data_IF_340065624657
#
_entry.id   IF_340065624657
#
_cell.length_a   1.000
_cell.length_b   1.000
_cell.length_c   1.000
_cell.angle_alpha   90.00
_cell.angle_beta   90.00
_cell.angle_gamma   90.00
#
_symmetry.space_group_name_H-M   'P 1'
#
loop_
_entity.id
_entity.type
_entity.pdbx_description
1 polymer ?
#
# COMPACT_ATOMS: atom_id res chain seq x y z
N UNK A 1 -10.58 0.39 -12.47
CA UNK A 1 -9.24 1.17 -11.93
C UNK A 1 -10.27 1.99 -10.98
N UNK A 2 -10.11 1.90 -9.58
CA UNK A 2 -10.61 2.97 -8.84
C UNK A 2 -9.75 4.32 -9.15
N UNK A 3 -10.86 5.02 -9.70
CA UNK A 3 -10.52 6.51 -10.04
C UNK A 3 -9.33 7.34 -8.78
N UNK A 4 -8.27 7.61 -8.85
CA UNK A 4 -7.64 7.87 -7.57
C UNK A 4 -8.27 9.45 -7.99
N UNK A 5 -8.86 9.89 -6.69
CA UNK A 5 -9.57 11.01 -6.19
C UNK A 5 -8.15 12.17 -5.79
N UNK A 6 -8.18 13.30 -6.65
CA UNK A 6 -6.95 14.28 -6.36
C UNK A 6 -8.06 15.52 -5.21
N UNK A 7 -7.84 15.43 -3.91
CA UNK A 7 -8.17 16.85 -3.22
C UNK A 7 -7.47 17.96 -3.22
N UNK A 8 -7.89 19.44 -4.03
CA UNK A 8 -7.61 20.43 -3.83
C UNK A 8 -7.86 21.86 -2.78
N UNK A 9 -7.03 21.97 -2.84
CA UNK A 9 -7.22 22.77 -1.36
C UNK A 9 -6.21 24.09 -1.70
N UNK A 10 -7.42 25.66 -1.79
CA UNK A 10 -6.68 26.87 -1.87
C UNK A 10 -7.75 27.61 -1.51
N UNK A 11 -7.71 28.57 -1.03
CA UNK A 11 -8.80 29.52 -0.67
C UNK A 11 -9.36 30.45 -1.63
N UNK A 12 -8.17 30.93 -2.46
CA UNK A 12 -8.24 31.69 -3.68
C UNK A 12 -9.36 31.02 -5.01
N UNK A 13 -10.51 30.79 -5.41
CA UNK A 13 -11.11 30.49 -6.56
C UNK A 13 -10.26 29.96 -7.81
N UNK A 14 -9.63 31.31 -7.91
CA UNK A 14 -9.11 31.74 -9.39
C UNK A 14 -7.33 30.42 -9.24
N UNK A 15 -7.06 30.22 -8.09
CA UNK A 15 -6.32 29.03 -8.44
C UNK A 15 -6.98 27.78 -8.39
N UNK A 16 -8.68 27.13 -7.50
CA UNK A 16 -8.82 26.47 -7.92
C UNK A 16 -9.25 26.05 -9.46
N UNK A 17 -10.01 27.20 -10.08
CA UNK A 17 -10.18 27.10 -12.12
C UNK A 17 -9.33 26.79 -12.17
N UNK A 18 -7.81 27.37 -12.23
CA UNK A 18 -6.71 26.94 -12.82
C UNK A 18 -5.96 25.49 -12.39
N UNK A 19 -6.16 24.74 -11.38
CA UNK A 19 -6.20 22.99 -10.97
C UNK A 19 -6.99 22.42 -11.87
N UNK A 20 -8.23 22.94 -11.54
CA UNK A 20 -9.29 21.85 -12.54
C UNK A 20 -9.32 22.20 -13.98
N UNK A 21 -9.06 23.29 -14.75
CA UNK A 21 -8.36 23.25 -16.12
C UNK A 21 -7.72 22.38 -16.43
N UNK A 22 -6.22 22.21 -15.18
CA UNK A 22 -5.17 21.71 -15.55
C UNK A 22 -5.46 19.60 -15.18
N UNK A 23 -6.19 19.31 -14.47
CA UNK A 23 -6.51 17.98 -14.20
C UNK A 23 -7.56 17.40 -14.19
N UNK A 24 -8.91 18.42 -14.54
CA UNK A 24 -9.87 17.45 -14.68
C UNK A 24 -10.43 16.60 -15.61
N UNK A 25 -9.37 16.81 -16.87
CA UNK A 25 -9.57 15.90 -18.31
C UNK A 25 -8.95 14.34 -17.36
N UNK A 26 -8.28 14.60 -16.65
CA UNK A 26 -7.45 13.21 -16.30
C UNK A 26 -7.64 12.26 -14.56
N UNK A 27 -8.53 13.33 -13.71
CA UNK A 27 -8.40 12.48 -12.34
C UNK A 27 -9.92 13.16 -12.16
N UNK A 28 -11.12 12.40 -11.12
CA UNK A 28 -12.14 13.00 -9.91
C UNK A 28 -10.78 14.17 -9.24
N UNK A 29 -11.73 15.28 -9.13
CA UNK A 29 -11.53 16.58 -8.26
C UNK A 29 -12.06 16.81 -7.43
N UNK A 30 -12.02 17.27 -6.49
CA UNK A 30 -12.77 17.59 -5.32
C UNK A 30 -11.99 18.62 -4.80
N UNK A 31 -12.51 19.68 -4.39
CA UNK A 31 -12.11 20.99 -3.81
C UNK A 31 -12.24 21.31 -2.29
N UNK A 32 -11.66 22.12 -1.35
CA UNK A 32 -11.65 22.60 -0.41
C UNK A 32 -10.91 24.21 -0.40
N UNK A 33 -12.02 25.03 0.44
CA UNK A 33 -11.43 26.42 0.55
C UNK A 33 -10.01 26.47 2.55
N UNK A 34 -10.37 26.07 2.69
CA UNK A 34 -10.30 25.88 4.36
C UNK A 34 -9.92 24.80 5.14
N UNK A 35 -9.13 24.84 6.29
CA UNK A 35 -8.90 23.16 6.46
C UNK A 35 -9.70 22.38 6.82
N UNK A 36 -11.18 23.17 7.79
CA UNK A 36 -12.40 22.23 7.76
C UNK A 36 -12.85 21.75 6.86
N UNK A 37 -12.81 22.10 5.57
CA UNK A 37 -13.54 21.70 4.54
C UNK A 37 -13.11 20.69 3.82
N UNK A 38 -11.39 21.00 3.85
CA UNK A 38 -10.44 19.94 3.88
C UNK A 38 -10.17 18.81 4.40
N UNK A 39 -10.98 18.84 5.85
CA UNK A 39 -10.32 17.22 6.66
C UNK A 39 -12.08 17.09 6.48
N UNK A 40 -13.17 17.35 6.44
CA UNK A 40 -14.36 16.84 6.19
C UNK A 40 -14.28 16.08 4.69
N UNK A 41 -13.59 16.72 3.48
CA UNK A 41 -13.58 15.94 1.97
C UNK A 41 -12.69 14.81 2.56
N UNK A 42 -11.29 14.76 3.36
CA UNK A 42 -10.94 14.10 3.53
C UNK A 42 -11.33 12.77 3.76
N UNK A 43 -12.29 12.94 4.56
CA UNK A 43 -13.24 11.95 5.20
C UNK A 43 -14.23 11.08 4.04
N UNK A 44 -14.80 11.75 3.50
CA UNK A 44 -15.45 11.86 2.22
C UNK A 44 -15.49 10.98 1.45
N UNK A 45 -13.89 11.90 0.73
CA UNK A 45 -13.89 11.51 -0.59
C UNK A 45 -12.51 10.52 -0.46
N UNK A 46 -11.55 9.89 0.67
CA UNK A 46 -10.47 9.37 0.37
C UNK A 46 -9.64 9.88 -0.57
N UNK A 47 -9.14 10.66 -0.68
CA UNK A 47 -7.85 11.50 -1.82
C UNK A 47 -7.04 10.34 -1.76
N UNK A 48 -6.49 10.08 -3.07
CA UNK A 48 -4.95 9.90 -2.87
C UNK A 48 -3.79 10.55 -3.03
N UNK A 49 -4.27 11.82 -3.22
CA UNK A 49 -3.30 12.67 -3.70
C UNK A 49 -4.31 14.00 -2.73
N UNK A 50 -3.48 15.46 -2.21
CA UNK A 50 -3.86 16.14 -1.48
C UNK A 50 -2.95 17.42 -2.48
N UNK A 51 -3.70 18.57 -2.94
CA UNK A 51 -2.38 19.34 -3.51
C UNK A 51 -3.49 20.69 -2.45
N UNK A 52 -2.14 20.99 -1.69
CA UNK A 52 -2.51 21.98 -0.57
C UNK A 52 -1.56 23.04 -0.63
N UNK A 53 -2.50 24.57 -0.67
CA UNK A 53 -1.86 25.88 -0.52
C UNK A 53 -1.27 25.90 1.10
N UNK A 54 -0.25 26.45 1.24
CA UNK A 54 0.38 26.74 2.51
C UNK A 54 -0.32 27.86 2.76
N UNK A 55 -0.78 29.17 2.65
CA UNK A 55 -1.60 30.38 2.77
C UNK A 55 -3.04 29.93 3.07
N UNK A 56 -3.60 29.28 3.75
CA UNK A 56 -5.09 29.11 4.18
C UNK A 56 -5.83 29.95 5.24
N UNK A 57 -6.38 30.57 5.39
CA UNK A 57 -7.35 31.34 6.39
C UNK A 57 -7.45 31.46 7.23
N UNK A 58 -7.99 30.20 7.82
CA UNK A 58 -7.70 29.32 8.98
C UNK A 58 -7.25 28.76 9.55
N UNK A 59 -6.22 28.18 8.98
CA UNK A 59 -4.89 27.09 9.72
C UNK A 59 -3.76 27.50 8.34
N UNK A 60 -2.27 26.97 9.13
CA UNK A 60 -1.16 27.01 8.29
C UNK A 60 -1.13 25.65 7.78
N UNK A 61 -0.85 25.76 6.52
CA UNK A 61 -1.24 24.66 6.00
C UNK A 61 0.29 23.44 6.23
N UNK A 62 1.16 23.95 6.54
CA UNK A 62 2.13 22.65 7.27
C UNK A 62 0.90 22.19 8.24
N UNK A 63 0.34 22.76 9.11
CA UNK A 63 -0.27 22.34 10.55
C UNK A 63 -1.69 21.50 9.89
N UNK A 64 -2.17 22.17 8.57
CA UNK A 64 -3.15 20.88 8.18
C UNK A 64 -2.59 19.78 7.61
N UNK A 65 -1.26 19.83 7.16
CA UNK A 65 -1.05 18.26 6.56
C UNK A 65 -0.35 17.58 8.10
N UNK A 66 0.03 18.04 8.61
CA UNK A 66 0.10 17.01 9.96
C UNK A 66 -1.14 16.65 10.52
N UNK A 67 -2.39 17.11 10.52
CA UNK A 67 -3.73 16.81 11.04
C UNK A 67 -4.26 15.64 9.64
N UNK A 68 -3.99 16.06 8.59
CA UNK A 68 -4.68 14.79 7.37
C UNK A 68 -3.75 13.36 7.42
N UNK A 69 -2.04 13.23 7.70
CA UNK A 69 -1.66 12.23 8.12
C UNK A 69 -2.21 12.00 9.21
N UNK A 70 -2.19 12.19 10.34
CA UNK A 70 -2.85 11.47 11.53
C UNK A 70 -3.99 10.83 11.14
N UNK A 71 -5.33 11.60 10.47
CA UNK A 71 -6.50 10.79 10.10
C UNK A 71 -6.23 9.44 9.28
N UNK A 72 -5.29 9.72 8.41
CA UNK A 72 -5.42 8.44 7.47
C UNK A 72 -4.24 7.71 7.85
N UNK A 73 -4.68 6.61 8.65
CA UNK A 73 -3.74 5.65 9.53
C UNK A 73 -2.77 4.80 8.70
N UNK A 74 -2.89 4.84 7.32
CA UNK A 74 -2.76 4.23 6.30
C UNK A 74 -1.60 5.19 5.78
N UNK A 75 -1.30 5.53 5.97
CA UNK A 75 -0.36 6.77 5.11
C UNK A 75 -0.26 7.07 3.54
N UNK A 76 -1.83 6.43 2.83
CA UNK A 76 -1.41 6.48 2.13
C UNK A 76 -2.16 7.65 1.15
N UNK A 77 -2.40 8.87 1.82
CA UNK A 77 -2.93 10.02 1.56
C UNK A 77 -1.31 10.90 1.13
N UNK A 78 -0.93 11.15 -0.40
CA UNK A 78 0.25 11.80 -0.79
C UNK A 78 -0.18 13.32 -0.48
N UNK A 79 0.79 14.51 -0.02
CA UNK A 79 0.08 15.66 0.18
C UNK A 79 1.68 16.58 -0.49
N UNK A 80 1.29 17.25 -1.61
CA UNK A 80 1.95 18.13 -2.58
C UNK A 80 1.49 19.51 -1.84
N UNK A 81 2.89 20.37 -1.32
CA UNK A 81 2.51 21.62 -1.35
C UNK A 81 2.40 22.51 -2.25
N UNK A 82 1.02 23.47 -2.43
CA UNK A 82 1.35 24.29 -3.28
C UNK A 82 1.76 25.78 -2.92
N UNK A 83 2.82 26.48 -3.11
CA UNK A 83 3.58 27.74 -2.48
C UNK A 83 3.99 28.79 -3.71
N UNK A 84 3.65 30.07 -3.19
CA UNK A 84 4.13 30.99 -3.86
C UNK A 84 5.69 31.40 -3.28
N UNK A 85 6.15 30.43 -2.19
CA UNK A 85 7.25 30.99 -1.56
C UNK A 85 8.35 29.87 -2.12
N UNK A 86 9.73 30.56 -2.57
CA UNK A 86 10.36 29.87 -3.09
C UNK A 86 11.53 29.68 -2.29
N UNK A 87 11.60 29.97 -0.71
CA UNK A 87 12.68 29.45 -0.06
C UNK A 87 13.29 28.26 0.51
N UNK A 88 13.97 27.62 0.56
CA UNK A 88 14.72 26.48 1.05
C UNK A 88 13.88 26.07 2.42
N UNK A 89 13.80 27.17 3.60
CA UNK A 89 13.00 27.19 4.99
C UNK A 89 11.98 26.58 4.77
N UNK A 90 11.21 26.96 3.63
CA UNK A 90 9.36 26.40 3.30
C UNK A 90 9.72 24.95 3.01
N UNK A 91 10.41 24.70 2.19
CA UNK A 91 10.63 23.49 1.64
C UNK A 91 11.26 22.47 2.89
N UNK A 92 12.09 22.87 3.47
CA UNK A 92 12.36 22.05 4.85
C UNK A 92 10.76 21.65 5.45
N UNK A 93 10.83 22.59 5.68
CA UNK A 93 9.18 22.66 7.05
C UNK A 93 7.99 22.28 6.08
N UNK A 94 7.95 21.63 4.74
CA UNK A 94 7.10 21.07 4.25
C UNK A 94 7.23 19.19 4.41
N UNK A 95 8.65 19.34 3.90
CA UNK A 95 8.86 17.82 4.33
C UNK A 95 9.06 17.45 5.64
N UNK A 96 9.63 18.20 6.46
CA UNK A 96 9.17 18.13 8.00
C UNK A 96 7.78 18.08 8.68
N UNK A 97 6.92 18.39 7.67
CA UNK A 97 5.06 18.33 8.29
C UNK A 97 4.40 17.35 7.35
N UNK A 98 5.90 15.80 6.38
CA UNK A 98 5.34 15.34 6.41
C UNK A 98 4.56 14.79 4.77
N UNK A 99 4.53 16.26 3.98
CA UNK A 99 4.18 16.72 2.52
C UNK A 99 5.75 15.70 1.95
N UNK A 100 5.35 15.09 0.25
CA UNK A 100 6.06 14.94 -0.18
C UNK A 100 6.24 15.14 -1.39
N UNK A 101 6.56 16.23 -1.84
CA UNK A 101 6.78 17.47 -3.15
C UNK A 101 6.01 18.70 -2.67
N UNK A 102 6.54 19.48 -3.20
CA UNK A 102 6.35 21.08 -3.85
C UNK A 102 6.04 21.17 -5.32
N UNK A 103 4.98 22.67 -5.71
CA UNK A 103 4.54 22.99 -6.26
C UNK A 103 4.78 24.48 -6.35
N UNK A 104 5.71 25.40 -7.10
CA UNK A 104 5.95 26.60 -6.64
C UNK A 104 4.71 27.54 -7.72
N UNK A 105 3.77 28.22 -7.18
CA UNK A 105 3.62 29.59 -7.82
C UNK A 105 4.40 30.70 -8.59
N UNK A 106 3.73 31.10 -9.73
CA UNK A 106 2.85 30.53 -10.39
C UNK A 106 2.81 29.10 -10.95
N UNK A 107 2.00 28.49 -11.55
CA UNK A 107 1.89 26.74 -11.80
C UNK A 107 1.89 26.93 -12.96
N UNK A 108 3.08 25.84 -13.50
CA UNK A 108 2.93 25.12 -14.80
C UNK A 108 2.32 24.02 -14.88
N UNK A 109 0.97 23.73 -16.23
CA UNK A 109 0.80 22.54 -16.57
C UNK A 109 1.18 21.32 -16.38
N UNK A 110 2.29 21.31 -17.34
CA UNK A 110 2.87 20.60 -17.32
C UNK A 110 4.40 19.89 -16.34
N UNK A 111 4.09 21.24 -15.28
CA UNK A 111 4.79 19.73 -13.68
C UNK A 111 4.08 19.71 -13.20
N UNK A 112 2.71 20.69 -12.61
CA UNK A 112 1.89 20.04 -12.19
C UNK A 112 1.52 18.46 -12.56
N UNK A 113 1.37 18.05 -13.71
CA UNK A 113 0.84 17.10 -14.27
C UNK A 113 1.85 16.04 -13.99
N UNK A 114 3.15 16.23 -14.23
CA UNK A 114 4.05 15.60 -14.21
C UNK A 114 4.11 14.79 -12.86
N UNK A 115 3.96 15.90 -11.71
CA UNK A 115 4.50 15.49 -10.12
C UNK A 115 3.06 14.65 -9.60
N UNK A 116 2.17 15.24 -9.94
CA UNK A 116 0.66 14.23 -9.93
C UNK A 116 0.69 12.92 -10.32
N UNK A 117 1.24 12.90 -11.75
CA UNK A 117 1.30 11.49 -12.38
C UNK A 117 2.31 10.74 -11.30
N UNK A 118 3.33 11.33 -11.16
CA UNK A 118 4.21 10.62 -10.23
C UNK A 118 4.23 9.55 -8.82
N UNK A 119 3.19 10.94 -8.31
CA UNK A 119 2.78 10.63 -6.68
C UNK A 119 1.69 9.36 -6.82
N UNK A 120 0.93 9.86 -8.58
CA UNK A 120 -0.54 8.69 -8.03
C UNK A 120 0.27 7.33 -8.49
N UNK A 121 1.63 7.07 -9.58
CA UNK A 121 2.05 6.19 -9.72
C UNK A 121 2.31 5.43 -8.41
N UNK A 122 3.23 5.92 -7.18
CA UNK A 122 3.71 5.20 -6.75
C UNK A 122 2.63 4.82 -5.48
N UNK A 123 1.51 5.59 -5.31
CA UNK A 123 0.36 5.37 -4.74
C UNK A 123 -0.12 3.40 -4.88
N UNK A 124 -0.62 4.02 -6.56
CA UNK A 124 -0.63 2.50 -7.05
C UNK A 124 -0.03 1.22 -6.66
N UNK A 125 1.54 1.22 -6.98
CA UNK A 125 2.28 0.98 -6.53
C UNK A 125 2.14 -0.05 -5.61
N UNK A 126 2.19 1.07 -4.16
CA UNK A 126 2.19 0.83 -3.28
C UNK A 126 0.95 0.13 -2.54
N UNK A 127 -0.37 0.43 -2.96
CA UNK A 127 -1.53 -0.40 -3.00
C UNK A 127 -1.55 -1.87 -3.74
N UNK A 128 -1.11 -2.01 -4.72
CA UNK A 128 -1.05 -3.16 -5.13
C UNK A 128 -0.27 -3.95 -4.64
N UNK A 129 1.27 -4.07 -4.01
CA UNK A 129 1.82 -4.30 -3.04
C UNK A 129 1.67 -4.93 -2.21
N UNK A 130 0.78 -3.99 -1.55
CA UNK A 130 0.06 -4.41 -0.44
C UNK A 130 -1.47 -5.55 -0.61
N UNK A 131 -1.96 -5.45 -1.42
CA UNK A 131 -3.08 -6.50 -1.73
C UNK A 131 -1.80 -7.85 -2.76
N UNK A 132 -1.21 -7.57 -3.02
CA UNK A 132 -0.43 -9.07 -3.36
C UNK A 132 -0.16 -9.28 -2.07
N UNK A 133 0.44 -8.62 -0.88
CA UNK A 133 0.83 -9.44 0.38
C UNK A 133 -0.39 -9.82 0.91
N UNK A 134 -1.21 -9.33 1.20
CA UNK A 134 -2.98 -9.61 1.91
C UNK A 134 -3.12 -11.01 1.11
N UNK A 135 -2.95 -11.39 -0.67
CA UNK A 135 -3.40 -12.48 -0.59
C UNK A 135 -2.16 -13.58 -0.79
N UNK A 136 -0.96 -13.31 -0.68
CA UNK A 136 -0.09 -14.30 -0.35
C UNK A 136 -0.62 -15.10 0.98
N UNK A 137 -1.22 -13.91 2.09
CA UNK A 137 -1.15 -14.21 3.83
C UNK A 137 -2.69 -14.76 3.71
N UNK A 138 -3.81 -14.69 2.85
CA UNK A 138 -5.22 -15.64 2.70
C UNK A 138 -4.67 -16.60 2.41
N UNK A 139 -3.74 -17.20 1.43
CA UNK A 139 -3.35 -18.43 0.66
C UNK A 139 -2.78 -19.19 1.59
N UNK A 140 -1.92 -18.67 2.34
CA UNK A 140 -0.97 -18.79 3.84
C UNK A 140 -2.03 -19.84 4.78
N UNK A 141 -3.34 -19.02 4.97
CA UNK A 141 -4.09 -19.52 5.87
C UNK A 141 -5.20 -20.12 5.21
N UNK A 142 -5.27 -20.35 4.04
CA UNK A 142 -6.19 -21.57 3.47
C UNK A 142 -5.64 -22.57 3.01
N UNK A 143 -3.90 -22.74 3.11
CA UNK A 143 -3.03 -24.06 3.48
C UNK A 143 -3.56 -24.63 4.51
N UNK A 144 -3.38 -23.98 5.47
CA UNK A 144 -3.93 -24.10 7.62
C UNK A 144 -4.81 -24.46 7.83
N UNK A 145 -5.76 -24.12 6.79
CA UNK A 145 -7.70 -24.01 7.36
C UNK A 145 -7.81 -25.41 8.10
N UNK A 146 -7.12 -26.49 7.49
CA UNK A 146 -8.12 -28.26 8.22
C UNK A 146 -6.76 -29.04 9.68
N UNK A 147 -5.79 -27.98 9.58
CA UNK A 147 -4.35 -28.04 10.43
C UNK A 147 -5.09 -27.66 11.98
N UNK A 148 -4.77 -28.28 12.80
CA UNK A 148 -4.79 -28.29 14.36
C UNK A 148 -4.07 -26.71 14.48
N UNK A 149 -2.98 -26.38 14.00
CA UNK A 149 -1.82 -25.15 14.73
C UNK A 149 -2.85 -23.74 13.98
N UNK A 150 -2.29 -23.42 15.19
CA UNK A 150 -3.36 -21.65 15.45
C UNK A 150 -2.95 -21.10 14.29
N UNK A 151 -3.38 -19.63 13.57
CA UNK A 151 -2.63 -19.16 12.96
C UNK A 151 -1.40 -18.44 12.83
N UNK A 152 -1.02 -18.16 14.06
CA UNK A 152 0.16 -18.06 14.84
C UNK A 152 1.51 -18.31 14.04
N UNK A 153 1.06 -19.47 13.90
CA UNK A 153 2.77 -20.65 14.03
C UNK A 153 2.91 -20.22 12.63
N UNK A 154 2.61 -19.63 11.33
CA UNK A 154 2.66 -19.36 10.04
C UNK A 154 3.29 -18.08 10.33
N UNK A 155 3.32 -17.11 11.26
CA UNK A 155 3.58 -15.95 11.28
C UNK A 155 5.45 -16.44 11.90
N UNK A 156 5.25 -17.01 12.84
CA UNK A 156 6.62 -17.38 13.48
C UNK A 156 7.46 -17.87 12.86
N UNK A 157 7.22 -18.62 11.80
CA UNK A 157 7.76 -19.68 11.02
C UNK A 157 8.79 -18.54 10.09
N UNK A 158 7.56 -18.01 9.35
CA UNK A 158 8.36 -16.69 8.04
C UNK A 158 9.34 -16.08 8.62
N UNK A 159 9.17 -15.80 10.22
CA UNK A 159 9.80 -14.43 11.23
C UNK A 159 11.05 -15.43 11.26
N UNK A 160 10.95 -16.38 11.55
CA UNK A 160 12.47 -17.40 11.91
C UNK A 160 12.69 -18.03 10.28
N UNK A 161 12.61 -18.05 9.38
CA UNK A 161 12.55 -18.57 7.94
C UNK A 161 13.27 -17.18 7.56
N UNK A 162 13.20 -15.96 7.94
CA UNK A 162 14.16 -14.90 7.12
C UNK A 162 15.01 -14.59 8.34
N UNK A 163 15.16 -14.64 9.22
CA UNK A 163 15.78 -14.41 10.74
C UNK A 163 17.49 -15.43 10.67
N UNK A 164 16.59 -16.83 10.22
CA UNK A 164 17.84 -17.62 9.93
C UNK A 164 18.31 -17.52 8.45
N UNK A 165 17.76 -16.75 7.57
CA UNK A 165 18.27 -16.64 6.34
C UNK A 165 19.31 -15.30 6.23
N UNK A 166 19.30 -14.40 6.80
CA UNK A 166 20.30 -13.57 7.37
C UNK A 166 21.33 -14.11 8.22
N UNK A 167 20.76 -14.85 9.44
CA UNK A 167 22.26 -15.50 10.11
C UNK A 167 23.17 -16.26 9.06
N UNK A 168 22.67 -17.04 7.70
CA UNK A 168 23.28 -17.56 6.81
C UNK A 168 23.76 -16.81 6.01
N UNK A 169 23.85 -15.32 5.75
CA UNK A 169 24.46 -14.53 4.96
C UNK A 169 23.77 -14.67 3.89
N UNK A 170 22.10 -14.41 3.66
CA UNK A 170 21.38 -13.95 2.37
C UNK A 170 21.53 -12.70 2.86
N UNK A 171 20.93 -11.81 1.28
CA UNK A 171 20.93 -9.86 1.47
C UNK A 171 19.06 -10.23 1.83
N UNK A 172 19.43 -8.98 2.73
CA UNK A 172 17.97 -8.60 3.00
C UNK A 172 17.09 -8.73 2.06
N UNK A 173 16.84 -8.23 1.07
CA UNK A 173 15.81 -8.61 -0.29
C UNK A 173 15.26 -9.83 -0.55
N UNK A 174 16.57 -11.10 -0.29
CA UNK A 174 16.05 -12.02 -0.61
C UNK A 174 15.30 -13.17 0.67
N UNK A 175 15.94 -12.34 1.87
CA UNK A 175 15.20 -12.74 3.41
C UNK A 175 14.07 -12.22 3.21
N UNK A 176 13.78 -11.25 2.74
CA UNK A 176 12.20 -10.54 3.19
C UNK A 176 11.21 -11.09 1.74
N UNK A 177 12.03 -11.82 0.92
CA UNK A 177 11.06 -12.82 -0.01
C UNK A 177 11.01 -13.98 0.46
N UNK A 178 11.94 -14.61 1.19
CA UNK A 178 11.36 -16.04 1.92
C UNK A 178 10.37 -15.45 3.01
N UNK A 179 10.61 -14.42 3.75
CA UNK A 179 9.46 -14.19 5.03
C UNK A 179 8.15 -13.81 4.25
N UNK A 180 8.14 -13.25 3.35
CA UNK A 180 6.66 -13.33 2.35
C UNK A 180 6.22 -14.90 1.86
N UNK A 181 7.01 -15.80 1.13
CA UNK A 181 6.82 -16.97 0.98
C UNK A 181 6.41 -17.86 1.65
N UNK A 182 7.34 -18.03 2.53
CA UNK A 182 7.39 -19.02 3.83
C UNK A 182 5.97 -19.59 4.02
N UNK A 183 5.12 -18.32 4.11
CA UNK A 183 3.80 -19.03 4.90
C UNK A 183 2.29 -19.82 3.61
N UNK A 184 3.49 -19.73 2.84
CA UNK A 184 2.80 -20.57 1.39
C UNK A 184 3.23 -22.18 1.61
N UNK A 185 3.77 -22.34 2.17
CA UNK A 185 5.28 -23.61 2.45
C UNK A 185 3.65 -25.11 2.06
N UNK A 186 2.83 -24.70 3.10
CA UNK A 186 1.74 -25.60 3.18
C UNK A 186 0.43 -25.69 2.12
N UNK A 187 0.49 -24.57 1.35
CA UNK A 187 -0.67 -24.54 0.39
C UNK A 187 -0.94 -25.52 -0.34
N UNK A 188 -0.14 -26.86 -0.48
CA UNK A 188 -0.65 -27.81 -1.19
C UNK A 188 -1.05 -29.08 -0.71
N UNK A 189 -1.14 -28.64 1.00
CA UNK A 189 -2.19 -29.64 1.89
C UNK A 189 -3.53 -29.60 1.33
N UNK A 190 -4.04 -28.56 0.27
CA UNK A 190 -5.23 -28.45 0.17
C UNK A 190 -5.43 -30.00 -0.74
N UNK A 191 -4.71 -30.68 -1.47
CA UNK A 191 -4.77 -31.28 -2.28
C UNK A 191 -4.54 -33.09 -1.52
N UNK A 192 -4.44 -33.01 -0.15
CA UNK A 192 -4.68 -34.34 0.57
C UNK A 192 -5.97 -34.59 1.09
N UNK A 193 -6.35 -35.39 1.12
CA UNK A 193 -7.38 -36.16 1.53
C UNK A 193 -7.81 -35.67 2.95
N UNK A 194 -8.69 -35.46 3.84
CA UNK A 194 -8.76 -34.83 5.44
C UNK A 194 -8.84 -36.22 5.88
N UNK A 195 -8.97 -36.94 5.66
CA UNK A 195 -8.90 -38.36 6.39
C UNK A 195 -7.48 -38.61 6.67
N UNK A 196 -6.12 -37.92 6.15
CA UNK A 196 -4.94 -38.23 6.41
C UNK A 196 -4.54 -37.37 7.14
N UNK A 197 -5.04 -35.73 6.47
CA UNK A 197 -4.75 -34.43 7.50
C UNK A 197 -4.81 -34.51 9.02
N UNK A 198 -6.51 -35.42 9.08
CA UNK A 198 -7.04 -35.63 10.52
C UNK A 198 -7.01 -36.59 11.04
N UNK A 199 -6.03 -37.51 10.86
CA UNK A 199 -6.02 -39.06 10.91
C UNK A 199 -5.76 -38.79 13.08
N UNK A 200 -5.96 -39.38 13.89
CA UNK A 200 -5.94 -39.46 15.20
C UNK A 200 -4.73 -40.54 15.17
N UNK A 201 -3.35 -40.21 15.13
CA UNK A 201 -2.34 -40.87 15.28
C UNK A 201 -1.36 -41.07 13.69
N UNK A 202 0.10 -41.98 14.09
CA UNK A 202 1.13 -41.91 13.03
C UNK A 202 0.41 -42.46 11.62
N UNK A 203 0.45 -41.94 10.41
CA UNK A 203 0.34 -42.21 9.57
C UNK A 203 1.67 -43.58 9.45
N UNK A 204 0.56 -44.19 7.95
CA UNK A 204 1.16 -45.62 7.54
C UNK A 204 2.07 -44.77 6.05
N UNK A 205 2.95 -45.50 5.91
CA UNK A 205 3.34 -45.61 4.48
C UNK A 205 2.65 -45.28 3.59
N UNK A 206 1.59 -45.96 3.13
CA UNK A 206 0.54 -45.13 2.08
C UNK A 206 0.20 -44.37 2.03
N UNK A 207 0.13 -44.19 3.50
CA UNK A 207 -0.73 -42.43 3.55
C UNK A 207 0.75 -41.24 3.64
N UNK A 208 1.32 -41.67 4.15
CA UNK A 208 3.14 -40.93 3.67
C UNK A 208 3.29 -40.51 2.07
N UNK A 209 3.18 -41.64 1.83
CA UNK A 209 3.11 -41.06 0.17
C UNK A 209 2.33 -40.42 -0.56
N UNK A 210 0.87 -40.20 -0.55
CA UNK A 210 0.24 -39.40 -0.54
C UNK A 210 0.43 -37.88 0.23
N UNK A 211 1.01 -38.00 1.65
CA UNK A 211 1.14 -36.58 2.30
C UNK A 211 2.30 -35.81 1.47
N UNK A 212 3.41 -36.45 1.19
CA UNK A 212 4.25 -36.24 0.23
C UNK A 212 3.88 -35.69 -1.11
N UNK A 213 2.92 -35.58 -1.52
CA UNK A 213 2.62 -35.08 -2.80
C UNK A 213 2.46 -33.53 -2.55
N UNK A 214 2.07 -32.66 -1.23
CA UNK A 214 2.07 -31.69 -0.90
C UNK A 214 2.82 -30.49 -1.74
N UNK A 215 4.03 -30.65 -1.36
CA UNK A 215 4.65 -29.59 -2.14
C UNK A 215 4.67 -29.29 -3.42
N UNK A 216 4.75 -30.49 -4.33
CA UNK A 216 4.12 -31.13 -5.77
C UNK A 216 2.91 -29.85 -6.06
N UNK A 217 1.84 -30.26 -5.09
CA UNK A 217 0.77 -29.95 -5.57
C UNK A 217 0.55 -28.23 -5.18
N UNK A 218 1.44 -27.63 -4.23
CA UNK A 218 1.61 -26.20 -3.97
C UNK A 218 2.61 -25.74 -4.99
N UNK A 219 3.15 -26.39 -5.17
CA UNK A 219 4.25 -25.95 -6.73
C UNK A 219 2.90 -25.59 -7.56
N UNK A 220 2.37 -26.55 -8.18
CA UNK A 220 1.26 -26.49 -9.26
C UNK A 220 0.25 -25.38 -9.29
N UNK A 221 0.20 -25.43 -8.17
CA UNK A 221 -1.04 -24.27 -7.58
C UNK A 221 -0.56 -22.99 -7.97
N UNK A 222 0.79 -22.83 -7.14
CA UNK A 222 0.87 -21.65 -7.35
C UNK A 222 1.76 -20.93 -8.51
N UNK A 223 2.41 -22.08 -9.49
CA UNK A 223 2.71 -21.64 -10.89
C UNK A 223 1.36 -21.32 -11.51
N UNK A 224 0.68 -21.39 -11.57
CA UNK A 224 -0.55 -21.13 -12.33
C UNK A 224 -0.95 -19.76 -12.44
N UNK A 225 -0.21 -19.04 -11.45
CA UNK A 225 -0.36 -17.39 -11.24
C UNK A 225 0.99 -16.90 -12.66
N UNK A 226 1.82 -17.55 -13.00
CA UNK A 226 3.11 -17.15 -13.43
C UNK A 226 3.30 -17.25 -14.94
N UNK A 227 1.65 -18.37 -15.74
CA UNK A 227 1.59 -18.19 -17.06
C UNK A 227 0.97 -17.26 -17.22
N UNK A 228 0.80 -15.64 -16.64
CA UNK A 228 -0.18 -14.68 -17.22
C UNK A 228 1.27 -13.41 -17.06
N UNK A 229 2.09 -13.65 -16.87
CA UNK A 229 3.12 -12.70 -16.31
C UNK A 229 4.35 -12.74 -17.71
#
# INVERSE_FOLDING_TARGET
MSEQTILIVDDEPANLAIMDGILADSYPLVFARNGAETLAALVKHCPALVLLDVGLPDIDGYALCRQILKIDPTQSVQVIFVTGHNDVLHEAAGFDAGGVDYIVKPVFPQIVRARVSAHLARVHAAVLAQSYRNAILMMGHAGHYNDTDTGSHIWRMAAYARALAIACGWSVERSDQLELAAPMHDTGKLGVPQAILRKPGPLDAQEWVVMRTHPQVGFDILSLSLIHI
#
